data_IF_351934754410
#
_entry.id   IF_351934754410
#
_cell.length_a   1.000
_cell.length_b   1.000
_cell.length_c   1.000
_cell.angle_alpha   90.00
_cell.angle_beta   90.00
_cell.angle_gamma   90.00
#
_symmetry.space_group_name_H-M   'P 1'
#
loop_
_entity.id
_entity.type
_entity.pdbx_description
1 polymer ?
#
# COMPACT_ATOMS: atom_id res chain seq x y z
N UNK A 1 -5.08 42.34 -27.44
CA UNK A 1 -5.41 41.99 -28.66
C UNK A 1 -3.99 41.33 -28.99
N UNK A 2 -3.78 40.12 -30.05
CA UNK A 2 -4.83 39.38 -30.43
C UNK A 2 -3.93 38.69 -31.47
N UNK A 3 -3.77 37.09 -31.01
CA UNK A 3 -3.69 35.94 -32.47
C UNK A 3 -3.22 35.82 -33.73
N UNK A 4 -2.73 34.40 -33.81
CA UNK A 4 -2.65 33.94 -35.70
C UNK A 4 -1.13 34.50 -36.23
N UNK A 5 -0.65 33.30 -36.99
CA UNK A 5 -0.31 31.89 -37.32
C UNK A 5 0.52 32.43 -37.96
N UNK A 6 1.70 30.84 -37.97
CA UNK A 6 2.28 30.16 -39.37
C UNK A 6 2.41 30.82 -40.39
N UNK A 7 3.80 30.58 -40.58
CA UNK A 7 4.48 30.11 -42.22
C UNK A 7 5.40 30.27 -42.31
N UNK A 8 6.58 29.22 -41.93
CA UNK A 8 7.55 29.14 -43.49
C UNK A 8 8.18 27.70 -43.39
N UNK A 9 7.89 27.39 -44.76
CA UNK A 9 8.24 26.21 -45.18
C UNK A 9 9.37 26.42 -46.09
N UNK A 10 10.23 25.42 -46.31
CA UNK A 10 10.99 25.35 -47.60
C UNK A 10 12.83 25.41 -47.31
N UNK A 11 13.41 24.47 -47.50
CA UNK A 11 14.30 23.91 -48.77
C UNK A 11 14.71 22.86 -48.09
N UNK A 12 15.38 21.51 -49.09
CA UNK A 12 15.52 21.44 -50.18
C UNK A 12 14.98 20.06 -50.68
N UNK A 13 14.75 19.51 -51.87
CA UNK A 13 14.95 18.55 -52.79
C UNK A 13 15.81 17.39 -52.93
N UNK A 14 16.02 16.49 -53.19
CA UNK A 14 16.05 15.35 -54.04
C UNK A 14 15.23 14.41 -54.63
N UNK A 15 15.44 14.70 -55.96
CA UNK A 15 15.34 13.40 -56.91
C UNK A 15 14.25 12.33 -57.17
N UNK A 16 13.01 12.40 -57.81
CA UNK A 16 11.83 11.16 -57.88
C UNK A 16 13.11 9.76 -58.27
N UNK A 17 13.13 8.51 -57.93
CA UNK A 17 13.53 7.56 -58.53
C UNK A 17 12.00 6.64 -58.58
N UNK A 18 11.08 6.15 -59.39
CA UNK A 18 9.81 5.44 -59.72
C UNK A 18 9.46 4.48 -59.07
N UNK A 19 10.97 3.62 -58.54
CA UNK A 19 11.12 2.22 -58.32
C UNK A 19 11.20 1.74 -56.91
N UNK A 20 11.48 3.03 -55.90
CA UNK A 20 11.58 2.72 -54.29
C UNK A 20 11.18 3.78 -53.79
N UNK A 21 9.82 4.03 -53.95
CA UNK A 21 9.53 4.92 -52.82
C UNK A 21 8.09 4.62 -52.05
N UNK A 22 7.56 3.20 -52.35
CA UNK A 22 6.90 3.51 -51.36
C UNK A 22 6.86 2.98 -50.03
N UNK A 23 7.85 1.61 -50.06
CA UNK A 23 8.21 1.47 -48.43
C UNK A 23 8.54 2.07 -47.46
N UNK A 24 9.24 2.96 -48.49
CA UNK A 24 10.51 3.90 -47.51
C UNK A 24 9.28 4.95 -46.93
N UNK A 25 8.81 5.65 -48.47
CA UNK A 25 7.72 6.46 -47.78
C UNK A 25 6.57 5.73 -46.37
N UNK A 26 6.23 4.57 -46.47
CA UNK A 26 5.01 4.08 -45.62
C UNK A 26 5.97 3.54 -44.48
N UNK A 27 7.04 3.57 -44.23
CA UNK A 27 8.04 3.21 -43.09
C UNK A 27 8.47 4.80 -42.47
N UNK A 28 8.35 5.47 -43.12
CA UNK A 28 8.52 7.09 -42.94
C UNK A 28 6.89 7.28 -42.02
N UNK A 29 5.86 7.63 -42.96
CA UNK A 29 4.82 8.06 -42.54
C UNK A 29 4.06 7.02 -41.26
N UNK A 30 4.64 5.66 -41.34
CA UNK A 30 4.64 4.89 -39.80
C UNK A 30 5.81 5.46 -38.42
N UNK A 31 6.83 5.79 -39.08
CA UNK A 31 7.77 6.24 -38.25
C UNK A 31 6.28 7.90 -37.52
N UNK A 32 6.37 8.45 -38.49
CA UNK A 32 5.63 9.68 -37.88
C UNK A 32 4.76 9.57 -37.33
N UNK A 33 3.69 8.50 -37.70
CA UNK A 33 2.81 7.89 -36.67
C UNK A 33 3.03 7.82 -35.47
N UNK A 34 3.90 6.82 -35.48
CA UNK A 34 4.94 6.55 -34.42
C UNK A 34 5.03 7.32 -33.09
N UNK A 35 5.55 8.28 -33.86
CA UNK A 35 6.10 9.78 -33.05
C UNK A 35 5.06 10.84 -32.60
N UNK A 36 3.98 10.79 -33.41
CA UNK A 36 2.78 11.61 -32.49
C UNK A 36 1.98 10.95 -32.03
N UNK A 37 2.42 9.75 -31.93
CA UNK A 37 1.32 8.51 -31.08
C UNK A 37 2.30 8.83 -29.75
N UNK A 38 3.26 8.68 -29.72
CA UNK A 38 4.47 9.21 -28.85
C UNK A 38 3.86 10.69 -28.10
N UNK A 39 4.16 11.56 -29.31
CA UNK A 39 3.35 13.19 -28.66
C UNK A 39 2.57 13.28 -27.96
N UNK A 40 1.31 12.35 -28.38
CA UNK A 40 -0.09 12.73 -27.98
C UNK A 40 -0.28 12.31 -26.50
N UNK A 41 0.96 11.47 -26.01
CA UNK A 41 -0.01 11.15 -24.89
C UNK A 41 1.23 11.18 -23.99
N UNK A 42 2.77 11.42 -24.12
CA UNK A 42 3.74 11.34 -23.03
C UNK A 42 4.38 12.91 -22.67
N UNK A 43 4.07 14.15 -23.46
CA UNK A 43 4.79 15.27 -23.45
C UNK A 43 4.48 16.03 -22.01
N UNK A 44 3.41 15.66 -21.35
CA UNK A 44 3.31 15.72 -19.70
C UNK A 44 3.63 15.31 -18.86
N UNK A 45 3.74 13.90 -19.17
CA UNK A 45 4.66 12.63 -18.19
C UNK A 45 5.79 12.95 -18.62
N UNK A 46 6.93 13.18 -19.29
CA UNK A 46 8.41 13.24 -19.38
C UNK A 46 8.96 14.37 -18.44
N UNK A 47 7.76 15.58 -18.45
CA UNK A 47 8.33 16.95 -17.82
C UNK A 47 7.45 17.31 -16.70
N UNK A 48 6.84 16.00 -16.00
CA UNK A 48 6.99 15.92 -14.89
C UNK A 48 6.43 14.77 -13.74
N UNK A 49 7.80 14.11 -12.95
CA UNK A 49 7.46 13.19 -12.13
C UNK A 49 6.61 12.47 -11.27
N UNK A 50 5.40 12.61 -12.14
CA UNK A 50 4.16 12.13 -11.25
C UNK A 50 3.45 11.07 -11.53
N UNK A 51 2.75 10.17 -10.74
CA UNK A 51 2.44 8.82 -10.80
C UNK A 51 1.39 8.52 -12.41
N UNK A 52 0.87 9.93 -12.65
CA UNK A 52 -0.09 9.88 -14.25
C UNK A 52 1.17 10.08 -15.10
N UNK A 53 2.37 10.03 -14.68
CA UNK A 53 3.28 9.53 -15.67
C UNK A 53 3.96 8.12 -16.10
N UNK A 54 4.34 7.78 -14.62
CA UNK A 54 4.67 6.60 -14.80
C UNK A 54 3.32 5.64 -15.48
N UNK A 55 2.12 5.90 -14.99
CA UNK A 55 0.98 5.09 -15.35
C UNK A 55 0.91 5.37 -17.17
N UNK A 56 1.12 6.05 -17.64
CA UNK A 56 0.95 6.51 -18.77
C UNK A 56 2.15 5.23 -19.72
N UNK A 57 3.05 5.73 -19.06
CA UNK A 57 4.36 5.12 -19.31
C UNK A 57 3.99 2.92 -19.65
N UNK A 58 3.60 2.50 -18.40
CA UNK A 58 3.21 1.34 -18.32
C UNK A 58 2.15 0.77 -18.96
N UNK A 59 0.99 1.75 -19.50
CA UNK A 59 -0.54 1.18 -20.43
C UNK A 59 0.40 1.68 -21.83
N UNK A 60 1.41 2.43 -22.17
CA UNK A 60 1.66 2.39 -23.51
C UNK A 60 2.56 1.15 -23.51
N UNK A 61 3.12 0.48 -22.74
CA UNK A 61 3.90 -0.81 -23.48
C UNK A 61 2.88 -2.21 -23.47
N UNK A 62 1.32 -1.84 -22.82
CA UNK A 62 0.42 -3.04 -23.02
C UNK A 62 0.04 -3.80 -24.50
N UNK A 63 -0.04 -2.72 -25.14
CA UNK A 63 -0.30 -2.75 -26.39
C UNK A 63 0.61 -3.58 -27.98
N UNK A 64 1.70 -3.31 -27.32
CA UNK A 64 2.72 -3.25 -28.38
C UNK A 64 3.87 -4.76 -28.24
N UNK A 65 3.71 -5.36 -27.60
CA UNK A 65 4.70 -6.99 -27.21
C UNK A 65 3.68 -8.33 -27.11
N UNK A 66 3.81 -9.15 -28.15
CA UNK A 66 3.47 -10.13 -28.22
C UNK A 66 4.83 -10.50 -27.39
N UNK A 67 4.22 -11.80 -26.60
CA UNK A 67 5.61 -12.35 -25.68
C UNK A 67 5.57 -11.29 -24.23
N UNK A 68 4.86 -11.00 -23.43
CA UNK A 68 5.34 -10.52 -22.24
C UNK A 68 7.23 -10.54 -21.46
N UNK A 69 7.45 -9.66 -22.12
CA UNK A 69 9.07 -9.86 -20.86
C UNK A 69 8.71 -9.94 -19.83
N UNK A 70 9.56 -10.68 -19.22
CA UNK A 70 9.49 -10.71 -17.65
C UNK A 70 9.10 -9.54 -16.61
N UNK A 71 10.74 -8.78 -17.28
CA UNK A 71 10.66 -7.68 -16.44
C UNK A 71 9.45 -6.44 -16.83
N UNK A 72 8.91 -6.69 -17.67
CA UNK A 72 7.71 -5.71 -17.90
C UNK A 72 6.40 -6.36 -17.08
N UNK A 73 6.43 -7.37 -16.68
CA UNK A 73 5.13 -7.88 -15.37
C UNK A 73 5.48 -7.48 -14.08
N UNK A 74 7.03 -7.20 -13.87
CA UNK A 74 7.52 -7.43 -12.37
C UNK A 74 7.33 -5.71 -12.53
N UNK A 75 7.75 -4.86 -13.55
CA UNK A 75 7.66 -3.82 -13.18
C UNK A 75 6.19 -3.04 -13.37
N UNK A 76 5.32 -3.46 -14.06
CA UNK A 76 4.21 -3.12 -13.70
C UNK A 76 3.00 -3.52 -12.46
N UNK A 77 3.61 -4.80 -12.08
CA UNK A 77 3.20 -5.55 -10.55
C UNK A 77 3.72 -4.30 -9.79
N UNK A 78 4.84 -3.91 -9.69
CA UNK A 78 6.22 -2.96 -8.80
C UNK A 78 5.08 -1.57 -8.46
N UNK A 79 5.08 -1.32 -9.72
CA UNK A 79 3.91 0.24 -10.07
C UNK A 79 2.73 0.49 -9.60
N UNK A 80 1.83 -1.06 -10.19
CA UNK A 80 0.48 -1.14 -9.48
C UNK A 80 0.81 -0.88 -7.81
N UNK A 81 1.42 -1.78 -7.45
CA UNK A 81 1.64 -1.77 -5.80
C UNK A 81 1.96 -0.60 -5.18
N UNK A 82 2.83 0.15 -5.86
CA UNK A 82 3.32 1.42 -4.81
C UNK A 82 2.13 2.27 -5.15
N UNK A 83 1.39 2.45 -6.19
CA UNK A 83 0.56 3.45 -6.83
C UNK A 83 -0.70 3.20 -6.00
N UNK A 84 -1.20 1.65 -5.96
CA UNK A 84 -2.01 1.58 -4.83
C UNK A 84 -2.39 1.70 -3.00
N UNK A 85 -0.89 1.98 -2.91
CA UNK A 85 -0.41 2.12 -1.43
C UNK A 85 -1.11 4.14 -1.11
N UNK A 86 -0.28 4.26 -2.58
CA UNK A 86 -0.54 5.89 -2.17
C UNK A 86 -1.85 6.19 -1.96
N UNK A 87 -2.57 5.65 -3.10
CA UNK A 87 -3.94 5.60 -3.18
C UNK A 87 -4.65 5.47 -2.26
N UNK A 88 -4.53 4.46 -1.29
CA UNK A 88 -5.38 4.27 -0.13
C UNK A 88 -4.99 5.43 1.23
N UNK A 89 -3.84 5.93 1.30
CA UNK A 89 -3.93 7.04 1.80
C UNK A 89 -4.43 9.17 1.64
N UNK A 90 -4.57 8.54 -0.13
CA UNK A 90 -5.03 10.11 -0.65
C UNK A 90 -6.12 10.34 -1.20
N UNK A 91 -7.65 10.85 -0.44
CA UNK A 91 -8.90 10.65 -1.24
C UNK A 91 -8.87 11.69 -2.58
N UNK A 92 -8.23 10.83 -3.34
CA UNK A 92 -8.16 11.34 -5.21
C UNK A 92 -9.51 10.46 -5.62
N UNK A 93 -10.56 10.89 -6.45
CA UNK A 93 -11.11 9.91 -7.27
C UNK A 93 -10.40 8.76 -7.83
N UNK A 94 -10.97 7.55 -8.36
CA UNK A 94 -10.40 6.21 -8.40
C UNK A 94 -9.52 6.56 -9.79
N UNK A 95 -8.56 5.73 -9.94
CA UNK A 95 -7.52 5.82 -11.11
C UNK A 95 -7.55 5.28 -12.41
N UNK A 96 -7.06 5.48 -13.39
CA UNK A 96 -7.30 4.63 -14.79
C UNK A 96 -6.99 3.19 -14.63
N UNK A 97 -6.07 3.31 -13.53
CA UNK A 97 -5.63 1.45 -13.57
C UNK A 97 -6.26 1.01 -13.18
N UNK A 98 -8.31 1.42 -12.51
CA UNK A 98 -8.90 0.08 -12.38
C UNK A 98 -9.71 -0.79 -13.36
N UNK A 99 -9.10 -0.59 -14.85
CA UNK A 99 -9.58 -1.21 -16.16
C UNK A 99 -8.84 -1.98 -16.96
N UNK A 100 -7.57 -2.53 -16.02
CA UNK A 100 -7.09 -3.75 -17.54
C UNK A 100 -7.71 -4.80 -16.68
N UNK A 101 -8.42 -5.80 -17.07
CA UNK A 101 -8.73 -7.30 -16.32
C UNK A 101 -7.85 -7.93 -15.67
N UNK A 102 -7.60 -7.33 -14.33
CA UNK A 102 -6.85 -8.17 -13.64
C UNK A 102 -5.94 -9.64 -14.13
N UNK A 103 -4.81 -9.10 -14.73
CA UNK A 103 -3.83 -10.34 -15.24
C UNK A 103 -4.32 -11.79 -14.10
N UNK A 104 -5.13 -12.73 -13.84
CA UNK A 104 -5.26 -13.31 -13.35
C UNK A 104 -3.80 -14.22 -13.23
N UNK A 105 -2.77 -14.31 -13.80
CA UNK A 105 -1.98 -15.07 -13.66
C UNK A 105 -0.92 -14.02 -12.90
N UNK A 106 -0.16 -14.62 -12.25
CA UNK A 106 1.16 -14.05 -11.37
C UNK A 106 2.21 -13.57 -12.13
N UNK A 107 3.69 -12.78 -11.88
CA UNK A 107 4.37 -12.78 -12.58
C UNK A 107 5.20 -14.16 -12.35
N UNK A 108 5.34 -14.47 -13.46
CA UNK A 108 6.24 -16.21 -13.84
C UNK A 108 7.50 -15.98 -13.39
N UNK A 109 8.01 -16.86 -12.71
CA UNK A 109 9.37 -17.44 -12.62
C UNK A 109 10.30 -16.70 -13.08
N UNK A 110 11.90 -16.27 -12.59
CA UNK A 110 12.37 -16.34 -13.78
C UNK A 110 12.89 -17.10 -14.52
N UNK A 111 13.43 -17.59 -15.58
CA UNK A 111 13.79 -18.36 -16.84
C UNK A 111 15.02 -18.39 -15.91
N UNK A 112 15.41 -19.17 -14.68
CA UNK A 112 17.02 -19.73 -14.54
C UNK A 112 17.80 -20.22 -15.72
N UNK A 113 18.37 -19.16 -16.23
CA UNK A 113 19.36 -19.00 -17.61
C UNK A 113 20.71 -20.04 -16.59
N UNK A 114 20.41 -21.57 -16.74
CA UNK A 114 20.96 -22.29 -15.98
C UNK A 114 22.68 -22.47 -16.62
N UNK A 115 23.36 -21.37 -15.81
CA UNK A 115 24.78 -22.27 -15.89
C UNK A 115 26.14 -21.34 -15.10
N UNK A 116 25.38 -20.76 -13.54
CA UNK A 116 25.89 -20.50 -12.68
C UNK A 116 25.50 -20.39 -11.67
N UNK A 117 26.19 -21.48 -10.62
CA UNK A 117 26.32 -21.39 -9.50
C UNK A 117 26.83 -20.28 -8.38
N UNK A 118 26.19 -19.11 -9.04
CA UNK A 118 26.18 -17.69 -8.90
C UNK A 118 24.91 -17.32 -7.17
N UNK A 119 25.59 -16.74 -6.63
CA UNK A 119 25.32 -15.78 -5.23
C UNK A 119 23.78 -15.24 -5.80
N UNK A 120 23.68 -14.68 -6.88
CA UNK A 120 23.31 -13.30 -7.43
C UNK A 120 21.75 -14.23 -7.90
N UNK A 121 22.35 -15.47 -8.49
CA UNK A 121 20.65 -16.34 -8.86
C UNK A 121 19.62 -16.92 -7.53
N UNK A 122 20.61 -17.10 -6.08
CA UNK A 122 19.56 -17.17 -5.13
C UNK A 122 18.99 -15.95 -4.78
N UNK A 123 19.48 -14.92 -4.70
CA UNK A 123 19.18 -13.39 -4.58
C UNK A 123 17.92 -13.03 -5.68
N UNK A 124 17.98 -13.19 -6.62
CA UNK A 124 16.87 -12.80 -7.34
C UNK A 124 15.75 -13.95 -7.15
N UNK A 125 15.69 -15.56 -6.91
CA UNK A 125 15.09 -15.91 -6.70
C UNK A 125 14.59 -15.53 -5.70
N UNK A 126 14.96 -15.33 -4.28
CA UNK A 126 14.17 -14.72 -3.25
C UNK A 126 13.90 -13.28 -3.62
N UNK A 127 14.56 -12.39 -4.29
CA UNK A 127 13.47 -11.39 -5.15
C UNK A 127 12.52 -11.67 -5.42
N UNK A 128 11.83 -12.11 -6.34
CA UNK A 128 10.61 -12.77 -6.71
C UNK A 128 9.57 -13.36 -6.00
N UNK A 129 10.21 -14.49 -5.20
CA UNK A 129 9.43 -14.99 -3.98
C UNK A 129 8.91 -13.66 -3.40
N UNK A 130 9.60 -13.10 -2.79
CA UNK A 130 9.20 -11.64 -2.07
C UNK A 130 8.17 -10.73 -2.80
N UNK A 131 8.17 -10.40 -4.00
CA UNK A 131 7.09 -9.80 -4.78
C UNK A 131 5.97 -10.40 -5.22
N UNK A 132 6.25 -11.90 -5.28
CA UNK A 132 4.82 -12.71 -5.34
C UNK A 132 4.20 -12.49 -3.80
N UNK A 133 4.68 -12.42 -3.31
CA UNK A 133 4.20 -12.46 -1.51
C UNK A 133 3.57 -11.31 -1.52
N UNK A 134 4.27 -10.03 -1.53
CA UNK A 134 3.62 -8.82 -1.57
C UNK A 134 2.49 -9.08 -2.97
N UNK A 135 2.68 -9.17 -3.78
CA UNK A 135 1.13 -9.58 -4.78
C UNK A 135 -0.55 -10.22 -3.87
N UNK A 136 0.50 -11.49 -3.19
CA UNK A 136 -0.62 -11.95 -2.78
C UNK A 136 -1.40 -11.40 -1.67
N UNK A 137 -0.45 -10.89 -0.59
CA UNK A 137 -1.11 -10.47 0.37
C UNK A 137 -2.06 -8.72 -0.15
N UNK A 138 -1.21 -8.47 -1.16
CA UNK A 138 -2.15 -6.92 -1.40
C UNK A 138 -3.53 -7.60 -2.29
N UNK A 139 -3.58 -8.25 -2.91
CA UNK A 139 -5.03 -9.14 -3.02
C UNK A 139 -6.32 -9.22 -1.85
N UNK A 140 -5.41 -9.85 -0.88
CA UNK A 140 -6.43 -10.14 0.30
C UNK A 140 -6.73 -8.30 1.09
N UNK A 141 -5.22 -7.56 1.14
CA UNK A 141 -5.51 -6.28 1.35
C UNK A 141 -6.76 -5.51 0.68
N UNK A 142 -6.78 -5.53 -0.59
CA UNK A 142 -7.52 -5.04 -1.22
C UNK A 142 -8.93 -5.72 -1.11
N UNK A 143 -9.32 -6.84 -1.17
CA UNK A 143 -10.56 -6.75 -0.89
C UNK A 143 -11.16 -6.64 0.36
N UNK A 144 -10.25 -6.63 1.84
CA UNK A 144 -10.65 -6.69 2.96
C UNK A 144 -10.85 -4.87 2.75
N UNK A 145 -10.12 -4.34 2.18
CA UNK A 145 -10.29 -2.14 1.98
C UNK A 145 -11.26 -2.16 1.23
N UNK A 146 -11.84 -2.97 0.81
CA UNK A 146 -13.66 -2.65 -0.13
C UNK A 146 -14.71 -2.88 1.13
N UNK A 147 -14.58 -4.02 1.52
CA UNK A 147 -15.33 -4.52 3.13
C UNK A 147 -15.35 -3.54 3.83
N UNK A 148 -14.19 -2.99 4.39
CA UNK A 148 -14.45 -2.13 5.41
C UNK A 148 -14.44 -0.62 4.65
N UNK A 149 -14.61 -0.18 3.85
CA UNK A 149 -14.37 1.19 3.28
C UNK A 149 -16.22 0.99 2.84
N UNK A 150 -17.38 0.10 2.63
CA UNK A 150 -18.27 0.01 2.57
C UNK A 150 -19.27 -0.06 3.44
N UNK A 151 -18.62 -0.47 4.61
CA UNK A 151 -19.03 -0.83 6.20
C UNK A 151 -19.26 0.29 6.56
N UNK A 152 -18.14 1.28 6.67
CA UNK A 152 -17.96 2.70 7.45
C UNK A 152 -19.04 3.78 6.74
N UNK A 153 -18.51 3.67 5.31
CA UNK A 153 -19.26 4.51 4.73
C UNK A 153 -20.88 4.85 4.43
N UNK A 154 -21.61 3.78 5.11
CA UNK A 154 -23.00 3.04 4.92
C UNK A 154 -22.63 3.82 6.26
N UNK A 155 -22.20 3.70 7.10
CA UNK A 155 -22.50 4.45 8.74
C UNK A 155 -22.53 5.31 8.80
N UNK A 156 -21.38 6.18 8.58
CA UNK A 156 -21.10 7.60 8.39
C UNK A 156 -21.20 8.31 8.00
N UNK A 157 -21.61 7.70 6.26
CA UNK A 157 -22.46 9.34 5.61
C UNK A 157 -23.78 8.47 4.90
N UNK A 158 -24.11 7.49 5.05
CA UNK A 158 -25.37 7.36 4.20
C UNK A 158 -25.98 7.26 5.67
N UNK A 159 -25.68 6.54 6.62
CA UNK A 159 -26.59 6.43 7.87
C UNK A 159 -27.32 5.20 8.09
N UNK A 160 -26.70 4.04 7.28
CA UNK A 160 -27.76 3.21 6.84
C UNK A 160 -27.04 2.08 8.16
N UNK A 161 -28.32 1.08 8.15
CA UNK A 161 -28.53 0.41 9.51
C UNK A 161 -28.09 -0.79 8.85
N UNK A 162 -26.65 -1.17 8.60
CA UNK A 162 -25.51 -2.48 8.44
C UNK A 162 -25.52 -3.26 9.98
N UNK A 163 -25.45 -4.19 9.51
CA UNK A 163 -25.63 -4.86 10.71
C UNK A 163 -23.66 -5.68 10.18
N UNK A 164 -23.24 -5.34 11.62
CA UNK A 164 -22.08 -5.73 11.72
C UNK A 164 -21.73 -7.47 11.47
N UNK A 165 -22.46 -8.14 12.14
CA UNK A 165 -22.39 -9.80 12.57
C UNK A 165 -22.42 -10.22 11.11
N UNK A 166 -22.63 -9.73 10.08
CA UNK A 166 -22.52 -10.06 8.71
C UNK A 166 -21.22 -10.28 7.73
N UNK A 167 -20.39 -9.61 9.09
CA UNK A 167 -19.20 -9.20 8.65
C UNK A 167 -18.23 -10.83 9.32
N UNK A 168 -18.80 -10.96 10.33
CA UNK A 168 -17.95 -12.19 11.19
C UNK A 168 -17.85 -13.64 10.30
N UNK A 169 -18.86 -14.17 9.63
CA UNK A 169 -18.22 -15.28 8.90
C UNK A 169 -17.19 -15.11 7.39
N UNK A 170 -16.84 -13.31 6.77
CA UNK A 170 -16.35 -12.83 6.02
C UNK A 170 -15.52 -12.33 6.67
N UNK A 171 -14.66 -12.16 7.71
CA UNK A 171 -13.37 -11.95 8.50
C UNK A 171 -12.87 -12.74 8.66
N UNK A 172 -13.77 -14.20 9.50
CA UNK A 172 -13.10 -15.36 9.42
C UNK A 172 -12.72 -16.05 8.46
N UNK A 173 -13.07 -15.92 7.44
CA UNK A 173 -12.29 -16.36 6.18
C UNK A 173 -11.02 -15.77 5.47
N UNK A 174 -10.90 -14.45 5.82
CA UNK A 174 -9.73 -13.56 5.83
C UNK A 174 -8.38 -13.74 6.87
N UNK A 175 -9.39 -13.80 7.61
CA UNK A 175 -7.96 -14.75 8.97
C UNK A 175 -7.40 -16.12 8.25
N UNK A 176 -8.36 -16.82 7.79
CA UNK A 176 -8.34 -17.95 7.05
C UNK A 176 -6.73 -18.14 6.14
N UNK A 177 -7.22 -17.23 5.17
CA UNK A 177 -6.33 -16.45 4.24
C UNK A 177 -5.07 -15.94 4.42
N UNK A 178 -5.02 -15.11 5.32
CA UNK A 178 -4.22 -14.49 6.08
C UNK A 178 -2.64 -15.63 6.42
N UNK A 179 -3.81 -16.36 7.57
CA UNK A 179 -3.16 -17.90 8.34
C UNK A 179 -1.77 -18.54 6.84
N UNK A 180 -2.84 -18.69 5.89
CA UNK A 180 -2.56 -19.63 4.88
C UNK A 180 -1.25 -18.81 4.47
N UNK A 181 -1.36 -18.09 3.80
CA UNK A 181 -0.52 -16.76 3.12
C UNK A 181 0.83 -17.25 3.94
N UNK A 182 0.85 -17.00 5.24
CA UNK A 182 1.81 -16.83 6.10
C UNK A 182 2.31 -17.97 6.42
N UNK A 183 1.68 -19.41 6.50
CA UNK A 183 2.19 -20.69 6.29
C UNK A 183 2.68 -20.78 5.45
N UNK A 184 2.63 -20.65 3.75
CA UNK A 184 3.04 -21.34 2.73
C UNK A 184 4.37 -20.19 1.62
N UNK A 185 4.77 -19.22 2.97
CA UNK A 185 6.15 -18.31 2.59
C UNK A 185 6.77 -19.35 2.53
N UNK A 186 7.92 -18.86 1.76
CA UNK A 186 9.20 -19.28 1.68
C UNK A 186 10.01 -18.98 2.68
N UNK A 187 11.33 -20.02 3.26
CA UNK A 187 11.65 -19.68 3.88
C UNK A 187 12.43 -18.73 3.86
N UNK A 188 12.98 -17.53 3.09
CA UNK A 188 14.06 -16.62 3.14
C UNK A 188 12.89 -15.59 3.18
N UNK A 189 11.71 -14.95 3.57
CA UNK A 189 10.91 -14.38 3.88
C UNK A 189 9.70 -14.58 4.99
N UNK A 190 9.12 -15.99 5.50
CA UNK A 190 8.94 -16.34 6.03
C UNK A 190 9.26 -15.56 7.50
N UNK A 191 8.40 -15.12 8.33
CA UNK A 191 8.93 -14.11 9.89
C UNK A 191 8.09 -14.62 11.17
N UNK A 192 9.16 -14.30 12.13
CA UNK A 192 8.59 -14.84 13.24
C UNK A 192 7.00 -13.79 13.69
N UNK A 193 7.02 -14.06 14.67
CA UNK A 193 5.47 -13.13 15.54
C UNK A 193 6.36 -12.03 16.19
N UNK A 194 5.71 -11.29 16.70
CA UNK A 194 6.51 -10.61 17.83
C UNK A 194 6.43 -10.72 19.01
N UNK A 195 7.32 -11.11 20.20
CA UNK A 195 8.78 -9.93 20.09
C UNK A 195 9.93 -10.45 19.00
N UNK A 196 10.09 -11.46 18.20
CA UNK A 196 10.93 -12.39 18.06
C UNK A 196 11.58 -11.14 16.93
N UNK A 197 12.64 -11.36 16.88
CA UNK A 197 14.05 -10.05 16.02
C UNK A 197 13.62 -11.00 14.76
N UNK A 198 13.43 -10.16 13.35
CA UNK A 198 13.25 -10.22 12.16
C UNK A 198 15.21 -10.33 11.79
N UNK A 199 15.64 -11.38 10.77
CA UNK A 199 16.54 -11.86 10.68
C UNK A 199 17.51 -10.72 8.99
N UNK A 200 16.16 -10.31 8.70
CA UNK A 200 16.12 -9.29 7.19
C UNK A 200 14.58 -8.54 7.20
N UNK A 201 15.57 -7.38 5.90
CA UNK A 201 14.20 -6.62 5.90
C UNK A 201 13.11 -7.09 5.06
N UNK A 202 13.09 -8.39 4.22
CA UNK A 202 12.22 -8.73 3.81
C UNK A 202 11.19 -9.42 4.72
N UNK A 203 11.34 -10.11 5.67
CA UNK A 203 10.95 -10.77 6.52
C UNK A 203 10.36 -9.90 7.16
N UNK A 204 11.17 -8.39 7.99
CA UNK A 204 10.59 -7.15 8.67
C UNK A 204 9.40 -6.41 7.81
N UNK A 205 9.83 -6.32 6.86
CA UNK A 205 8.44 -6.07 5.82
C UNK A 205 7.51 -6.37 5.46
N UNK A 206 7.38 -7.60 5.42
CA UNK A 206 6.39 -8.78 5.05
C UNK A 206 5.39 -9.06 6.56
N UNK A 207 6.05 -8.52 7.52
CA UNK A 207 5.35 -9.16 8.83
C UNK A 207 4.54 -7.91 9.27
N UNK A 208 5.07 -6.12 9.25
CA UNK A 208 4.74 -5.01 9.01
C UNK A 208 3.26 -5.32 8.24
N UNK A 209 3.54 -5.63 7.39
CA UNK A 209 2.22 -5.72 5.88
C UNK A 209 1.06 -6.79 6.77
N UNK A 210 1.56 -7.71 7.12
CA UNK A 210 0.49 -8.81 7.42
C UNK A 210 0.13 -8.40 8.63
N UNK A 211 0.67 -7.54 9.94
CA UNK A 211 -0.39 -7.30 11.19
C UNK A 211 -1.39 -5.81 10.58
N UNK A 212 -1.03 -5.21 9.14
CA UNK A 212 -1.52 -4.54 9.25
C UNK A 212 -2.95 -4.48 7.99
N UNK A 213 -2.89 -6.17 7.64
CA UNK A 213 -4.31 -6.35 7.23
C UNK A 213 -5.15 -7.12 8.27
N UNK A 214 -4.12 -7.72 8.73
CA UNK A 214 -5.18 -8.15 10.28
C UNK A 214 -5.93 -7.75 10.84
N UNK A 215 -5.41 -6.02 11.59
CA UNK A 215 -5.90 -4.95 11.82
C UNK A 215 -7.00 -4.35 11.43
N UNK A 216 -6.77 -4.25 9.60
CA UNK A 216 -7.79 -3.47 8.77
C UNK A 216 -9.00 -4.44 8.87
N UNK A 217 -8.84 -5.71 8.58
CA UNK A 217 -10.37 -6.57 8.81
C UNK A 217 -11.23 -6.27 9.87
N UNK A 218 -10.25 -6.61 11.26
CA UNK A 218 -11.18 -5.85 12.29
C UNK A 218 -11.49 -4.64 12.78
N UNK A 219 -11.40 -3.76 11.78
CA UNK A 219 -11.59 -1.98 11.94
C UNK A 219 -13.22 -2.23 11.96
N UNK A 220 -13.78 -2.45 11.82
CA UNK A 220 -15.51 -2.38 11.59
C UNK A 220 -15.92 -3.05 12.63
N UNK A 221 -15.30 -3.94 13.34
CA UNK A 221 -15.75 -4.18 14.70
C UNK A 221 -14.94 -2.93 16.16
N UNK A 222 -13.65 -2.59 15.75
CA UNK A 222 -13.63 -1.25 16.35
C UNK A 222 -14.16 -0.29 16.69
N UNK A 223 -14.71 -0.17 14.96
CA UNK A 223 -15.57 0.86 14.80
C UNK A 223 -17.00 0.57 15.91
N UNK A 224 -17.40 -0.58 15.57
CA UNK A 224 -19.09 -0.49 16.24
C UNK A 224 -18.82 -0.98 17.28
N UNK A 225 -17.78 -1.44 18.24
CA UNK A 225 -17.41 -1.40 19.79
C UNK A 225 -17.31 -0.16 20.41
N UNK A 226 -16.71 1.06 19.48
CA UNK A 226 -16.73 2.17 20.14
C UNK A 226 -17.62 3.25 20.17
N UNK A 227 -18.50 2.89 18.94
CA UNK A 227 -19.65 3.37 19.16
C UNK A 227 -21.15 2.95 19.83
N UNK A 228 -21.18 1.60 19.88
CA UNK A 228 -22.00 0.89 20.21
C UNK A 228 -21.52 0.18 21.42
N UNK A 229 -21.41 0.46 22.64
CA UNK A 229 -21.43 -0.30 24.10
C UNK A 229 -21.74 -1.47 24.28
N UNK A 230 -22.81 -1.48 23.93
CA UNK A 230 -23.75 -2.97 24.13
C UNK A 230 -23.65 -3.94 23.09
N UNK A 231 -22.34 -3.97 22.65
CA UNK A 231 -22.30 -4.60 20.95
C UNK A 231 -22.19 -6.29 21.56
N UNK A 232 -22.56 -7.15 20.75
CA UNK A 232 -22.48 -8.54 20.89
C UNK A 232 -21.04 -8.91 21.82
N UNK A 233 -20.99 -9.97 22.51
CA UNK A 233 -19.59 -10.85 22.54
C UNK A 233 -18.64 -11.05 21.74
N UNK A 234 -19.49 -11.70 20.55
CA UNK A 234 -18.57 -11.91 19.40
C UNK A 234 -18.17 -10.38 18.84
N UNK A 235 -18.50 -9.56 18.93
CA UNK A 235 -18.60 -8.51 18.15
C UNK A 235 -17.02 -7.75 18.85
N UNK A 236 -17.29 -7.62 20.32
CA UNK A 236 -16.36 -7.36 21.45
C UNK A 236 -15.11 -7.60 20.98
N UNK A 237 -15.13 -9.37 20.98
CA UNK A 237 -14.20 -10.22 20.83
C UNK A 237 -13.32 -9.83 19.92
N UNK A 238 -13.69 -9.43 18.67
CA UNK A 238 -13.13 -9.13 17.02
C UNK A 238 -12.82 -8.05 17.39
N UNK A 239 -13.15 -6.82 17.90
CA UNK A 239 -12.38 -5.66 18.19
C UNK A 239 -11.12 -5.70 19.15
N UNK A 240 -11.31 -6.60 20.36
CA UNK A 240 -9.64 -6.60 20.83
C UNK A 240 -8.86 -7.44 20.46
N UNK A 241 -8.87 -8.17 19.56
CA UNK A 241 -8.60 -8.98 18.48
C UNK A 241 -8.10 -7.90 17.89
N UNK A 242 -8.77 -7.35 16.81
CA UNK A 242 -8.30 -5.98 16.21
C UNK A 242 -6.94 -4.81 16.86
N UNK A 243 -7.27 -4.69 18.30
CA UNK A 243 -6.40 -3.91 18.94
C UNK A 243 -5.16 -4.68 19.00
N UNK A 244 -5.53 -5.68 19.30
CA UNK A 244 -4.29 -7.01 19.64
C UNK A 244 -3.36 -6.68 18.65
N UNK A 245 -3.65 -6.91 17.00
CA UNK A 245 -2.88 -6.39 15.52
C UNK A 245 -2.60 -5.26 15.74
N UNK A 246 -3.24 -4.10 16.09
CA UNK A 246 -2.55 -2.97 15.95
C UNK A 246 -1.68 -2.59 16.93
N UNK A 247 -1.47 -3.32 18.61
CA UNK A 247 -0.29 -3.32 18.81
C UNK A 247 0.58 -4.01 18.27
N UNK A 248 0.59 -5.16 17.90
CA UNK A 248 1.96 -5.84 16.89
C UNK A 248 2.05 -5.20 15.86
N UNK A 249 1.19 -4.12 15.01
CA UNK A 249 2.33 -3.36 14.02
C UNK A 249 2.88 -2.33 15.16
N UNK A 250 2.64 -1.67 16.06
CA UNK A 250 3.47 -0.94 16.66
C UNK A 250 4.84 -1.64 17.18
N UNK A 251 4.78 -2.90 17.38
CA UNK A 251 5.65 -3.80 17.66
C UNK A 251 6.70 -4.27 16.60
N UNK A 252 6.56 -3.99 15.50
CA UNK A 252 7.01 -4.98 14.60
C UNK A 252 8.40 -4.83 13.94
N UNK A 253 8.51 -3.45 13.94
CA UNK A 253 10.13 -2.70 13.28
C UNK A 253 10.53 -2.06 14.46
N UNK A 254 12.19 -1.78 13.62
CA UNK A 254 13.00 -1.34 15.11
C UNK A 254 12.57 0.83 14.41
N UNK A 255 12.88 1.62 15.48
CA UNK A 255 12.58 3.00 15.25
C UNK A 255 12.98 3.48 14.04
N UNK A 256 14.25 3.22 14.30
CA UNK A 256 15.47 4.27 13.43
C UNK A 256 15.69 3.35 11.61
N UNK A 257 14.89 1.99 11.47
CA UNK A 257 14.91 1.31 10.80
C UNK A 257 14.01 2.47 9.21
N UNK A 258 15.28 2.56 8.05
CA UNK A 258 15.08 2.83 6.93
C UNK A 258 14.31 2.15 5.63
N UNK A 259 13.06 2.67 5.37
CA UNK A 259 13.02 1.37 3.80
C UNK A 259 12.10 2.10 2.82
N UNK A 260 11.76 1.90 1.65
CA UNK A 260 11.26 2.72 0.85
C UNK A 260 9.80 3.05 0.98
N UNK A 261 8.86 2.02 2.28
CA UNK A 261 7.63 2.49 2.50
C UNK A 261 7.48 2.90 4.35
N UNK A 262 8.31 3.85 4.74
CA UNK A 262 8.63 4.10 5.96
C UNK A 262 7.50 5.43 6.35
N UNK A 263 7.18 6.56 4.82
CA UNK A 263 6.55 7.39 5.03
C UNK A 263 4.67 6.83 5.42
N UNK A 264 4.37 5.35 4.90
CA UNK A 264 3.16 4.83 5.08
C UNK A 264 3.43 4.39 6.57
N UNK A 265 4.74 3.85 6.59
CA UNK A 265 4.70 3.20 8.02
C UNK A 265 4.40 3.81 8.77
N UNK A 266 4.80 5.19 9.57
CA UNK A 266 4.55 6.46 10.16
C UNK A 266 3.35 7.12 10.19
N UNK A 267 2.67 7.07 9.05
CA UNK A 267 1.35 7.33 9.46
C UNK A 267 0.16 6.39 9.89
N UNK A 268 0.77 4.83 9.37
CA UNK A 268 0.00 3.98 9.95
C UNK A 268 0.82 4.10 11.60
N UNK A 269 1.44 4.31 12.23
CA UNK A 269 2.00 4.51 13.43
C UNK A 269 0.85 5.30 14.19
N UNK A 270 0.69 6.31 13.52
CA UNK A 270 -0.54 7.43 14.20
C UNK A 270 -1.81 6.55 14.67
N UNK A 271 -1.92 6.23 13.49
CA UNK A 271 -3.94 5.25 12.58
C UNK A 271 -3.58 4.62 14.30
N UNK A 272 -2.49 3.70 14.66
CA UNK A 272 -2.80 2.38 15.29
C UNK A 272 -2.76 2.92 16.73
N UNK A 273 -1.82 4.17 16.84
CA UNK A 273 -1.80 4.57 18.80
C UNK A 273 -2.97 5.49 18.59
N UNK A 274 -3.90 6.00 17.88
CA UNK A 274 -4.69 6.55 17.98
C UNK A 274 -6.39 5.75 17.88
N UNK A 275 -6.26 4.68 17.32
CA UNK A 275 -7.12 3.15 17.93
C UNK A 275 -7.10 3.22 19.31
N UNK A 276 -5.97 2.41 19.71
CA UNK A 276 -5.80 2.86 20.96
C UNK A 276 -6.22 3.04 22.27
N UNK A 277 -5.68 4.52 21.69
CA UNK A 277 -6.28 5.56 22.65
C UNK A 277 -7.99 5.73 22.05
N UNK A 278 -8.11 5.63 21.48
CA UNK A 278 -9.96 5.94 21.37
C UNK A 278 -10.63 4.93 22.20
N UNK A 279 -9.81 3.43 22.37
CA UNK A 279 -10.23 2.08 22.81
C UNK A 279 -10.85 2.39 24.30
N UNK A 280 -9.18 2.71 24.74
CA UNK A 280 -9.14 2.66 26.29
C UNK A 280 -9.88 3.96 26.54
N UNK A 281 -10.55 5.00 26.21
CA UNK A 281 -12.11 5.58 26.45
C UNK A 281 -13.24 4.81 26.47
N UNK A 282 -12.98 3.64 26.43
CA UNK A 282 -14.25 2.35 26.80
C UNK A 282 -14.04 1.59 27.15
N UNK A 283 -14.91 1.53 28.64
CA UNK A 283 -14.78 0.63 29.80
C UNK A 283 -15.10 -0.81 29.09
N UNK A 284 -15.65 -1.02 28.61
CA UNK A 284 -16.29 -2.17 27.61
C UNK A 284 -15.20 -2.89 27.25
N UNK A 285 -14.54 -2.26 26.47
CA UNK A 285 -13.14 -3.01 25.43
C UNK A 285 -12.32 -3.46 26.57
N UNK A 286 -11.91 -4.74 26.55
CA UNK A 286 -10.04 -4.79 27.10
C UNK A 286 -9.40 -4.52 26.26
N UNK A 287 -8.36 -3.73 26.50
CA UNK A 287 -7.11 -3.38 26.04
C UNK A 287 -6.15 -4.83 26.00
N UNK A 288 -5.10 -4.66 25.36
CA UNK A 288 -4.46 -5.58 25.10
C UNK A 288 -3.15 -5.29 25.74
N UNK A 289 -2.15 -5.82 26.37
CA UNK A 289 -1.29 -5.95 27.44
C UNK A 289 -0.30 -5.44 26.60
N UNK A 290 0.35 -3.92 27.45
CA UNK A 290 1.53 -3.37 26.77
C UNK A 290 1.03 -2.59 26.09
N UNK A 291 0.15 -2.17 25.42
CA UNK A 291 -0.34 -1.26 25.03
C UNK A 291 0.22 0.20 24.77
N UNK A 292 0.31 0.68 26.36
CA UNK A 292 1.04 1.89 26.57
C UNK A 292 1.94 2.00 26.00
N UNK A 293 2.84 1.04 26.62
CA UNK A 293 4.84 0.81 25.95
C UNK A 293 4.38 0.79 24.48
N UNK A 294 3.68 0.07 23.83
CA UNK A 294 3.14 0.56 22.18
C UNK A 294 2.90 1.55 21.92
N UNK A 295 2.18 2.60 22.65
CA UNK A 295 1.85 4.04 22.14
C UNK A 295 3.47 4.75 22.70
N UNK A 296 3.69 5.19 23.73
CA UNK A 296 5.06 5.19 23.65
C UNK A 296 5.99 4.99 22.70
N UNK A 297 6.24 3.80 22.38
CA UNK A 297 7.16 3.10 21.29
C UNK A 297 6.85 4.05 19.71
N UNK A 298 5.41 4.38 19.53
CA UNK A 298 4.97 5.23 18.31
C UNK A 298 5.25 6.55 18.37
N UNK A 299 5.41 6.99 19.74
CA UNK A 299 5.79 8.82 19.73
C UNK A 299 7.90 8.63 19.71
N UNK A 300 8.21 7.64 20.35
CA UNK A 300 9.82 7.91 20.35
C UNK A 300 10.23 7.40 18.81
N UNK A 301 8.93 6.81 18.40
CA UNK A 301 9.57 6.04 16.69
C UNK A 301 9.36 7.80 15.64
N UNK A 302 7.93 8.56 16.15
CA UNK A 302 7.68 10.06 15.46
C UNK A 302 9.06 10.69 15.66
N UNK A 303 8.84 10.93 16.75
CA UNK A 303 10.41 11.69 17.43
C UNK A 303 11.69 11.64 16.47
N UNK A 304 12.24 10.30 16.49
CA UNK A 304 13.11 9.84 15.95
C UNK A 304 13.18 10.65 14.59
N UNK A 305 11.85 10.27 13.78
CA UNK A 305 11.96 10.59 12.04
C UNK A 305 11.14 12.01 11.59
N UNK A 306 11.40 12.64 13.07
CA UNK A 306 10.72 14.22 12.99
C UNK A 306 11.85 15.07 12.08
N UNK A 307 13.30 15.03 12.37
CA UNK A 307 13.98 15.95 11.43
C UNK A 307 13.98 15.71 9.88
N UNK A 308 13.88 14.05 9.46
CA UNK A 308 13.47 14.46 8.02
C UNK A 308 12.21 14.51 7.28
N UNK A 309 11.19 13.87 8.63
CA UNK A 309 9.80 14.05 8.04
C UNK A 309 9.47 15.08 8.97
N UNK A 310 9.20 16.52 8.71
CA UNK A 310 8.69 17.46 9.97
C UNK A 310 7.36 17.52 10.30
N UNK A 311 6.63 16.63 9.27
CA UNK A 311 5.59 16.34 9.88
C UNK A 311 4.88 15.20 10.58
N UNK A 312 6.26 14.52 11.69
CA UNK A 312 5.76 13.28 12.12
C UNK A 312 5.67 14.52 14.04
N UNK A 313 5.68 15.51 14.05
CA UNK A 313 5.82 16.38 14.72
C UNK A 313 4.30 16.83 15.29
N UNK A 314 3.61 16.91 13.98
CA UNK A 314 2.01 17.29 13.75
C UNK A 314 1.34 16.13 14.45
N UNK A 315 2.04 15.07 13.88
CA UNK A 315 1.41 13.48 14.11
C UNK A 315 1.48 13.05 15.78
N UNK A 316 2.95 12.97 16.18
CA UNK A 316 3.09 13.14 17.46
C UNK A 316 2.05 14.32 18.50
N UNK A 317 1.86 15.12 17.87
CA UNK A 317 1.48 16.27 18.64
C UNK A 317 -0.58 15.56 18.86
N UNK A 318 -0.90 14.87 17.36
CA UNK A 318 -2.02 14.41 17.79
C UNK A 318 -2.34 12.62 18.93
N UNK A 319 -1.16 12.60 18.81
CA UNK A 319 -1.52 11.69 19.67
C UNK A 319 -1.20 11.88 21.66
N UNK A 320 -0.63 12.74 21.70
CA UNK A 320 -0.31 13.63 22.96
C UNK A 320 -1.55 14.58 23.36
N UNK A 321 -2.28 14.87 22.67
CA UNK A 321 -3.50 15.83 22.84
C UNK A 321 -4.77 14.19 23.12
N UNK A 322 -4.34 13.18 21.97
CA UNK A 322 -5.52 12.07 22.70
C UNK A 322 -5.06 11.38 24.03
N UNK A 323 -4.18 11.50 24.36
CA UNK A 323 -3.95 10.82 25.53
C UNK A 323 -3.99 11.85 26.39
N UNK A 324 -3.95 12.87 26.41
CA UNK A 324 -4.19 14.01 27.58
C UNK A 324 -5.84 14.43 28.00
N UNK A 325 -6.57 14.22 27.03
CA UNK A 325 -8.07 14.22 26.84
C UNK A 325 -8.65 12.44 27.66
N UNK A 326 -7.89 11.38 27.69
CA UNK A 326 -8.36 10.56 28.28
C UNK A 326 -7.49 10.50 30.14
N UNK A 327 -6.50 10.93 30.18
CA UNK A 327 -6.15 11.13 31.37
C UNK A 327 -6.51 12.05 32.11
N UNK A 328 -7.06 13.80 31.44
CA UNK A 328 -7.95 14.38 32.51
C UNK A 328 -9.33 13.77 32.70
N UNK A 329 -9.64 13.04 32.26
CA UNK A 329 -11.06 11.89 32.52
C UNK A 329 -10.53 10.77 33.80
N UNK A 330 -9.72 10.29 34.22
CA UNK A 330 -9.20 9.13 34.99
C UNK A 330 -8.26 9.58 35.83
N UNK A 331 -8.81 9.59 36.96
CA UNK A 331 -8.37 10.29 38.17
C UNK A 331 -7.04 9.66 38.53
N UNK A 332 -6.73 8.88 38.09
CA UNK A 332 -4.81 8.62 38.03
C UNK A 332 -4.23 9.17 37.04
N UNK A 333 -3.60 10.32 38.27
CA UNK A 333 -2.24 10.69 37.84
C UNK A 333 -1.21 10.10 37.97
N UNK A 334 -0.80 9.37 36.73
CA UNK A 334 0.25 8.53 36.14
C UNK A 334 0.77 9.62 35.03
N UNK A 335 1.22 10.81 35.06
CA UNK A 335 1.96 11.46 33.92
C UNK A 335 2.57 10.84 32.95
N UNK A 336 2.30 10.65 31.70
CA UNK A 336 3.38 9.97 30.58
C UNK A 336 5.19 10.72 30.96
N UNK A 337 5.67 10.82 32.09
CA UNK A 337 6.85 11.51 31.98
C UNK A 337 8.22 11.11 31.05
N UNK A 338 8.19 12.23 30.18
CA UNK A 338 9.36 11.74 29.05
C UNK A 338 10.66 12.45 30.10
N UNK A 339 11.82 11.27 29.70
CA UNK A 339 13.10 12.42 29.60
C UNK A 339 13.86 12.19 28.72
#
# INVERSE_FOLDING_TARGET
>A
MGLSSTSRLAWFCCSEDPSYSSSRLASLRLGQCYFVAAEKRLGVAMSSMNVLAIQCLCISGVDSVGETSQTFSSLFWTCFKSEREILAEIPIGTPALRDPAFPDSYPQPPQAVSDALDQWTALEEDSWYFLLSEIALRRITDQVGEMVSKYIDAKVYHHQSSNIEELVPIVAEFERQAEAFREFLPAAIKFPHVPEVTTNEWKQYSRGRYYRVLELMHRPFIFDALHEPDCSATVRALAEKGLANALKYLQHSHRSHRHHGLWLQLRNVVKEASLLLAASTVPAIKMPDGWRAGVTKALETLDYWSWEFPSCKTYASVILTLSESHFANTDEDVPIEFT
#
